data_IF_974020379526
#
_entry.id   IF_974020379526
#
_cell.length_a   1.000
_cell.length_b   1.000
_cell.length_c   1.000
_cell.angle_alpha   90.00
_cell.angle_beta   90.00
_cell.angle_gamma   90.00
#
_symmetry.space_group_name_H-M   'P 1'
#
loop_
_entity.id
_entity.type
_entity.pdbx_description
1 polymer ?
#
# COMPACT_ATOMS: atom_id res chain seq x y z
N UNK A 1 -26.52 0.67 19.69
CA UNK A 1 -25.14 -0.05 19.91
C UNK A 1 -25.18 -1.44 19.07
N UNK A 2 -24.19 -1.97 19.06
CA UNK A 2 -23.51 -3.53 18.34
C UNK A 2 -22.32 -3.55 18.96
N UNK A 3 -22.13 -4.82 18.97
CA UNK A 3 -20.68 -5.59 19.64
C UNK A 3 -20.33 -5.95 18.09
N UNK A 4 -18.70 -5.66 18.20
CA UNK A 4 -18.01 -5.53 16.46
C UNK A 4 -16.66 -6.39 16.67
N UNK A 5 -16.60 -7.43 16.52
CA UNK A 5 -15.11 -8.02 16.13
C UNK A 5 -14.31 -7.93 15.18
N UNK A 6 -13.29 -7.84 15.00
CA UNK A 6 -12.03 -7.49 14.70
C UNK A 6 -10.50 -8.44 14.70
N UNK A 7 -10.75 -9.39 13.29
CA UNK A 7 -9.61 -10.46 13.27
C UNK A 7 -8.13 -9.42 12.76
N UNK A 8 -7.69 -9.34 13.41
CA UNK A 8 -6.31 -8.45 13.49
C UNK A 8 -4.62 -9.28 12.79
N UNK A 9 -4.23 -9.10 11.91
CA UNK A 9 -3.04 -9.90 11.93
C UNK A 9 -2.01 -9.33 13.06
N UNK A 10 -1.12 -9.85 13.13
CA UNK A 10 0.66 -9.58 13.46
C UNK A 10 0.60 -8.33 13.49
N UNK A 11 0.79 -7.37 14.39
CA UNK A 11 1.18 -5.90 14.02
C UNK A 11 2.16 -5.61 13.66
N UNK A 12 2.30 -4.98 13.01
CA UNK A 12 3.66 -4.39 11.97
C UNK A 12 4.23 -2.90 11.89
N UNK A 13 5.14 -2.44 12.62
CA UNK A 13 5.02 -1.21 12.71
C UNK A 13 5.61 -0.35 11.46
N UNK A 14 5.18 1.17 11.09
CA UNK A 14 4.97 1.54 9.78
C UNK A 14 4.03 1.11 8.78
N UNK A 15 2.82 -0.49 8.85
CA UNK A 15 2.15 -0.66 8.02
C UNK A 15 0.72 0.10 8.03
N UNK A 16 0.61 0.86 6.70
CA UNK A 16 -0.70 1.39 6.40
C UNK A 16 -1.82 0.59 6.43
N UNK A 17 -1.61 -0.73 6.64
CA UNK A 17 -3.14 -1.76 6.02
C UNK A 17 -3.48 -1.99 7.91
N UNK A 18 -2.57 -1.94 8.71
CA UNK A 18 -2.59 -1.83 10.09
C UNK A 18 -3.73 -0.70 10.93
N UNK A 19 -2.79 0.24 10.30
CA UNK A 19 -3.42 1.82 10.58
C UNK A 19 -5.05 1.71 10.09
N UNK A 20 -5.11 1.38 8.73
CA UNK A 20 -6.02 1.62 8.43
C UNK A 20 -7.30 0.77 9.43
N UNK A 21 -7.13 -0.29 9.53
CA UNK A 21 -7.78 -1.79 10.31
C UNK A 21 -8.29 -0.77 11.51
N UNK A 22 -7.18 -0.20 12.27
CA UNK A 22 -7.61 0.02 13.82
C UNK A 22 -8.10 1.61 13.00
N UNK A 23 -7.59 2.66 12.48
CA UNK A 23 -8.66 3.93 12.16
C UNK A 23 -10.03 3.31 12.21
N UNK A 24 -10.30 2.45 11.46
CA UNK A 24 -12.32 1.99 11.50
C UNK A 24 -13.05 1.39 12.57
N UNK A 25 -12.07 0.57 12.88
CA UNK A 25 -12.53 -0.08 14.41
C UNK A 25 -12.63 1.19 15.54
N UNK A 26 -11.56 2.03 15.77
CA UNK A 26 -11.69 3.48 16.56
C UNK A 26 -12.73 4.15 16.17
N UNK A 27 -12.99 4.04 14.83
CA UNK A 27 -14.16 4.97 14.00
C UNK A 27 -15.49 4.56 14.61
N UNK A 28 -15.66 3.01 14.42
CA UNK A 28 -16.87 2.55 15.33
C UNK A 28 -17.39 2.65 16.62
N UNK A 29 -15.93 2.67 17.24
CA UNK A 29 -16.19 2.53 19.18
C UNK A 29 -16.59 3.98 19.57
N UNK A 30 -15.80 4.93 18.75
CA UNK A 30 -16.07 6.15 18.97
C UNK A 30 -17.86 6.68 18.51
N UNK A 31 -18.14 6.05 17.70
CA UNK A 31 -19.63 5.97 17.54
C UNK A 31 -20.73 5.25 18.09
N UNK A 32 -20.03 4.53 19.40
CA UNK A 32 -21.01 4.04 20.44
C UNK A 32 -20.99 2.32 20.11
N UNK A 33 -20.25 1.75 19.17
CA UNK A 33 -20.26 0.57 18.98
C UNK A 33 -19.06 0.14 19.77
N UNK A 34 -19.15 -1.49 20.49
CA UNK A 34 -18.16 -1.90 21.65
C UNK A 34 -17.40 -3.17 20.28
N UNK A 35 -16.38 -2.25 20.39
CA UNK A 35 -15.24 -2.94 19.61
C UNK A 35 -14.40 -4.15 20.30
N UNK A 36 -13.80 -4.82 19.64
CA UNK A 36 -13.15 -5.96 20.36
C UNK A 36 -12.27 -6.53 19.61
N UNK A 37 -11.09 -6.45 19.29
CA UNK A 37 -9.52 -6.86 18.97
C UNK A 37 -8.75 -8.13 18.99
N UNK A 38 -9.17 -8.59 18.39
CA UNK A 38 -8.69 -10.39 18.31
C UNK A 38 -7.08 -10.27 17.37
N UNK A 39 -6.15 -10.07 18.56
CA UNK A 39 -4.86 -9.81 18.07
C UNK A 39 -4.17 -11.57 17.38
N UNK A 40 -3.67 -11.92 16.03
CA UNK A 40 -3.12 -13.24 15.27
C UNK A 40 -2.35 -14.38 16.81
N UNK A 41 -1.34 -13.39 16.71
CA UNK A 41 -0.10 -13.91 17.71
C UNK A 41 0.09 -13.37 18.87
N UNK A 42 -1.72 -13.48 19.80
CA UNK A 42 -1.56 -12.74 20.77
C UNK A 42 -1.94 -13.63 22.01
N UNK A 43 -2.44 -14.66 21.86
CA UNK A 43 -2.50 -15.87 22.91
C UNK A 43 -1.53 -16.07 24.11
N UNK A 44 -0.31 -15.85 23.77
CA UNK A 44 0.44 -16.18 24.92
C UNK A 44 0.58 -14.38 25.81
N UNK A 45 0.08 -13.48 25.25
CA UNK A 45 0.44 -11.95 26.16
C UNK A 45 -0.99 -11.56 26.80
N UNK A 46 -0.66 -11.07 27.32
CA UNK A 46 -1.82 -10.24 28.46
C UNK A 46 -2.59 -9.22 27.75
N UNK A 47 -4.01 -9.04 28.13
CA UNK A 47 -4.59 -8.04 27.15
C UNK A 47 -4.09 -6.72 27.45
N UNK A 48 -3.54 -6.36 28.32
CA UNK A 48 -3.08 -5.36 28.94
C UNK A 48 -1.66 -4.93 27.81
N UNK A 49 -0.79 -6.07 28.05
CA UNK A 49 0.34 -6.21 26.93
C UNK A 49 -0.44 -5.24 25.44
N UNK A 50 -1.33 -6.64 25.01
CA UNK A 50 -1.49 -6.07 23.68
C UNK A 50 -2.10 -4.47 23.30
N UNK A 51 -3.22 -4.06 23.97
CA UNK A 51 -3.60 -2.91 24.68
C UNK A 51 -2.09 -1.86 24.70
N UNK A 52 -1.44 -2.13 24.89
CA UNK A 52 -0.12 -1.02 25.07
C UNK A 52 0.96 -1.03 23.89
N UNK A 53 1.01 -2.62 23.42
CA UNK A 53 1.56 -2.37 21.76
C UNK A 53 0.52 -1.86 20.75
N UNK A 54 -0.65 -2.31 20.74
CA UNK A 54 -1.73 -0.88 19.81
C UNK A 54 -1.31 0.26 19.99
N UNK A 55 -1.41 0.99 21.34
CA UNK A 55 -1.39 2.70 21.58
C UNK A 55 0.18 2.67 21.24
N UNK A 56 1.29 1.85 21.50
CA UNK A 56 2.41 2.59 21.36
C UNK A 56 3.02 2.60 20.18
N UNK A 57 2.25 1.35 18.68
CA UNK A 57 2.72 1.18 17.31
C UNK A 57 1.95 2.30 16.40
N UNK A 58 0.95 2.40 16.82
CA UNK A 58 -0.46 2.79 16.38
C UNK A 58 -0.93 4.08 16.29
N UNK A 59 -0.98 3.88 17.82
CA UNK A 59 -1.67 5.76 18.84
C UNK A 59 -3.35 5.63 18.77
N UNK A 60 -3.57 4.53 19.29
CA UNK A 60 -5.19 4.16 19.22
C UNK A 60 -5.40 3.26 20.21
N UNK A 61 -6.41 3.65 21.24
CA UNK A 61 -6.72 3.03 22.27
C UNK A 61 -8.08 2.16 22.52
N UNK A 62 -8.12 1.21 22.74
CA UNK A 62 -9.02 -0.42 22.03
C UNK A 62 -9.89 -0.40 23.67
N UNK A 63 -10.91 -0.14 24.30
CA UNK A 63 -11.08 -0.70 25.40
C UNK A 63 -11.05 -2.47 26.00
N UNK A 64 -10.96 -3.36 24.77
CA UNK A 64 -11.21 -4.87 24.58
C UNK A 64 -10.18 -5.06 23.58
N UNK A 65 -9.04 -5.59 23.94
CA UNK A 65 -8.19 -6.42 23.34
C UNK A 65 -7.84 -7.86 23.93
N UNK A 66 -8.25 -8.63 22.91
CA UNK A 66 -7.91 -10.21 23.18
C UNK A 66 -6.47 -10.57 22.02
N UNK A 67 -5.90 -12.25 22.62
CA UNK A 67 -4.84 -12.97 21.82
C UNK A 67 -5.80 -13.73 20.97
N UNK A 68 -5.44 -14.16 20.14
CA UNK A 68 -5.77 -15.69 19.09
C UNK A 68 -7.16 -15.24 18.51
N UNK A 69 -7.35 -16.34 17.65
CA UNK A 69 -8.88 -16.51 16.80
C UNK A 69 -9.61 -17.69 17.43
N UNK A 70 -9.18 -18.21 17.82
CA UNK A 70 -9.99 -19.46 18.73
C UNK A 70 -10.95 -19.51 19.28
N UNK A 71 -10.53 -18.40 20.11
CA UNK A 71 -12.22 -18.15 21.13
C UNK A 71 -12.52 -16.58 20.95
N UNK A 72 -13.13 -16.58 19.69
CA UNK A 72 -14.16 -15.09 19.46
C UNK A 72 -15.14 -15.37 20.44
N UNK A 73 -15.47 -14.67 20.83
CA UNK A 73 -16.71 -14.28 21.75
C UNK A 73 -18.03 -14.24 20.90
N UNK A 74 -19.78 -14.51 21.30
CA UNK A 74 -20.78 -13.66 20.07
C UNK A 74 -20.22 -12.45 19.71
N UNK A 75 -20.53 -12.14 18.73
CA UNK A 75 -20.69 -10.41 18.13
C UNK A 75 -21.63 -10.43 17.17
N UNK A 76 -22.36 -9.39 17.42
CA UNK A 76 -23.52 -9.19 16.32
C UNK A 76 -22.57 -8.95 14.68
N UNK A 77 -21.57 -8.57 14.69
CA UNK A 77 -21.02 -8.52 13.32
C UNK A 77 -19.21 -8.57 13.56
N UNK A 78 -18.69 -9.42 12.36
CA UNK A 78 -17.13 -9.92 12.84
C UNK A 78 -16.58 -9.84 11.51
N UNK A 79 -15.70 -8.62 11.88
CA UNK A 79 -14.51 -8.63 10.49
C UNK A 79 -13.47 -9.54 10.55
N UNK A 80 -13.52 -10.10 9.25
CA UNK A 80 -11.87 -10.58 8.41
C UNK A 80 -11.07 -9.61 8.32
N UNK A 81 -9.57 -9.28 8.21
CA UNK A 81 -9.47 -8.46 7.54
C UNK A 81 -7.56 -8.99 6.83
N UNK A 82 -7.55 -9.74 6.53
CA UNK A 82 -6.51 -10.68 5.42
C UNK A 82 -7.17 -12.16 5.69
N UNK A 83 -6.58 -12.48 4.39
CA UNK A 83 -7.57 -13.36 3.54
C UNK A 83 -7.49 -14.49 4.18
N UNK A 84 -6.83 -15.36 5.35
CA UNK A 84 -7.17 -16.63 5.99
C UNK A 84 -7.46 -16.51 7.53
N UNK A 85 -8.03 -15.19 8.05
CA UNK A 85 -9.15 -14.73 8.55
C UNK A 85 -10.30 -14.98 8.41
N UNK A 86 -10.79 -14.25 6.86
CA UNK A 86 -11.74 -14.80 6.41
C UNK A 86 -12.29 -16.48 6.72
N UNK A 87 -11.75 -17.33 6.36
CA UNK A 87 -12.05 -18.86 6.57
C UNK A 87 -12.48 -18.79 8.19
N UNK A 88 -11.63 -17.98 9.21
CA UNK A 88 -12.16 -18.27 10.86
C UNK A 88 -13.31 -17.56 10.55
N UNK A 89 -13.69 -16.38 10.20
CA UNK A 89 -15.03 -15.78 10.18
C UNK A 89 -15.86 -16.28 9.84
N UNK A 90 -15.89 -17.22 8.61
CA UNK A 90 -16.79 -18.04 7.93
C UNK A 90 -17.71 -19.24 8.66
N UNK A 91 -16.79 -19.41 9.24
CA UNK A 91 -16.68 -20.77 10.30
C UNK A 91 -16.86 -20.70 11.94
N UNK A 92 -16.94 -19.50 12.03
CA UNK A 92 -17.89 -19.33 13.14
C UNK A 92 -19.68 -19.89 13.73
N UNK A 93 -19.32 -20.44 14.92
CA UNK A 93 -20.09 -21.36 15.19
C UNK A 93 -22.04 -20.52 15.70
N UNK A 94 -21.53 -19.24 15.79
CA UNK A 94 -22.48 -18.72 16.31
C UNK A 94 -22.93 -17.89 14.77
N UNK A 95 -24.39 -17.33 15.02
CA UNK A 95 -24.97 -16.38 14.08
C UNK A 95 -24.60 -14.70 14.43
N UNK A 96 -23.90 -14.21 13.43
CA UNK A 96 -22.85 -12.85 13.07
C UNK A 96 -23.49 -12.06 11.82
N UNK A 97 -23.02 -11.07 11.66
CA UNK A 97 -22.90 -10.39 10.14
C UNK A 97 -21.37 -10.96 9.97
N UNK A 98 -21.33 -11.81 9.11
CA UNK A 98 -19.76 -12.14 8.57
C UNK A 98 -19.28 -10.70 7.34
N UNK A 99 -17.91 -10.03 7.79
CA UNK A 99 -17.84 -9.20 6.76
C UNK A 99 -16.00 -9.32 6.54
N UNK A 100 -15.93 -8.57 5.58
CA UNK A 100 -14.47 -8.78 5.13
C UNK A 100 -13.43 -7.67 4.35
N UNK A 101 -12.91 -7.08 5.35
CA UNK A 101 -12.66 -5.66 5.13
C UNK A 101 -11.33 -5.53 4.14
N UNK A 102 -11.52 -5.60 3.32
CA UNK A 102 -10.88 -6.08 1.91
C UNK A 102 -9.76 -4.72 1.95
N UNK A 103 -8.78 -4.81 1.80
CA UNK A 103 -7.39 -3.45 1.40
C UNK A 103 -6.88 -3.66 0.33
N UNK A 104 -6.67 -4.82 -0.31
CA UNK A 104 -5.58 -5.42 -1.26
C UNK A 104 -6.72 -6.42 -2.17
N UNK A 105 -6.32 -6.90 -3.43
CA UNK A 105 -6.52 -8.19 -4.13
C UNK A 105 -5.25 -9.36 -3.77
N UNK A 106 -5.43 -9.43 -1.97
CA UNK A 106 -4.10 -10.39 -1.35
C UNK A 106 -3.71 -11.55 -1.76
N UNK A 107 -4.36 -12.08 -3.22
CA UNK A 107 -3.84 -13.22 -4.04
C UNK A 107 -2.53 -12.96 -4.59
N UNK A 108 -2.28 -11.31 -5.12
CA UNK A 108 -0.90 -10.75 -5.37
C UNK A 108 0.15 -10.88 -4.51
N UNK A 109 -0.28 -10.73 -3.17
CA UNK A 109 0.89 -10.95 -2.00
C UNK A 109 1.69 -12.29 -2.17
N UNK A 110 0.94 -13.28 -3.16
CA UNK A 110 1.94 -14.41 -3.16
C UNK A 110 2.35 -15.08 -4.83
N UNK A 111 3.42 -15.20 -5.07
CA UNK A 111 3.39 -16.15 -6.29
C UNK A 111 2.54 -17.23 -6.41
N UNK A 112 2.28 -17.28 -7.18
CA UNK A 112 1.25 -18.35 -8.20
C UNK A 112 1.70 -19.68 -7.72
N UNK A 113 0.49 -20.57 -6.65
CA UNK A 113 0.75 -21.57 -5.85
C UNK A 113 -0.70 -21.71 -4.51
N UNK A 114 -0.45 -22.50 -4.03
CA UNK A 114 -1.49 -22.69 -2.56
C UNK A 114 -1.73 -21.37 -2.31
N UNK A 115 -0.93 -20.53 -2.09
CA UNK A 115 -1.09 -19.49 -0.92
C UNK A 115 -2.24 -18.86 -1.62
N UNK A 116 -1.75 -17.95 -2.67
CA UNK A 116 -2.82 -17.49 -4.22
C UNK A 116 -4.03 -17.64 -4.37
N UNK A 117 -4.17 -19.30 -4.48
CA UNK A 117 -4.91 -19.88 -4.98
C UNK A 117 -6.40 -19.85 -3.66
N UNK A 118 -5.31 -19.76 -2.59
CA UNK A 118 -6.24 -20.12 -0.95
C UNK A 118 -7.21 -18.15 -0.70
N UNK A 119 -5.83 -17.36 -1.22
CA UNK A 119 -6.35 -16.07 -0.78
C UNK A 119 -7.66 -15.17 -2.08
N UNK A 120 -7.65 -15.79 -3.20
CA UNK A 120 -8.50 -15.67 -3.95
C UNK A 120 -9.62 -16.73 -3.62
N UNK A 121 -10.00 -17.95 -3.19
CA UNK A 121 -10.49 -18.50 -2.39
C UNK A 121 -11.74 -17.78 -1.50
N UNK A 122 -11.01 -16.86 -0.64
CA UNK A 122 -11.63 -16.16 0.29
C UNK A 122 -13.00 -15.52 0.29
N UNK A 123 -12.56 -14.81 -1.24
CA UNK A 123 -13.86 -13.91 -1.76
C UNK A 123 -14.60 -14.64 -2.24
N UNK A 124 -14.86 -15.75 -1.92
CA UNK A 124 -15.97 -16.77 -2.29
C UNK A 124 -16.92 -17.25 -0.68
N UNK A 125 -16.17 -17.17 -0.10
CA UNK A 125 -16.68 -17.38 1.06
C UNK A 125 -18.20 -17.11 2.17
N UNK A 126 -18.91 -15.94 1.43
CA UNK A 126 -20.15 -15.72 1.40
C UNK A 126 -20.32 -14.72 2.43
N UNK A 127 -19.19 -13.93 2.63
CA UNK A 127 -18.62 -12.85 3.63
C UNK A 127 -19.63 -11.48 2.95
N UNK A 128 -20.24 -10.30 3.65
CA UNK A 128 -19.95 -9.61 3.00
C UNK A 128 -18.51 -8.43 2.65
N UNK A 129 -18.35 -8.08 1.66
CA UNK A 129 -17.07 -7.09 1.27
C UNK A 129 -17.32 -6.37 1.55
N UNK A 130 -16.08 -5.23 2.27
CA UNK A 130 -16.18 -3.84 2.46
C UNK A 130 -15.03 -3.54 1.92
N UNK A 131 -14.49 -2.86 0.68
CA UNK A 131 -12.98 -2.78 0.17
C UNK A 131 -12.57 -0.81 0.78
N UNK A 132 -11.58 -0.77 0.17
CA UNK A 132 -10.53 0.53 0.30
C UNK A 132 -10.87 0.67 -1.26
N UNK A 133 -10.88 1.66 -1.61
CA UNK A 133 -10.69 2.07 -3.13
C UNK A 133 -11.90 1.35 -4.15
N UNK A 134 -11.77 1.99 -5.65
CA UNK A 134 -12.93 1.27 -6.95
C UNK A 134 -12.44 0.03 -7.49
N UNK A 135 -11.24 0.02 -7.71
CA UNK A 135 -10.67 -1.24 -8.35
C UNK A 135 -11.34 -2.68 -7.52
N UNK A 136 -11.20 -3.13 -6.51
CA UNK A 136 -11.43 -3.79 -5.52
C UNK A 136 -12.81 -4.37 -5.90
N UNK A 137 -13.67 -3.87 -5.84
CA UNK A 137 -15.32 -3.90 -6.11
C UNK A 137 -15.53 -4.10 -7.49
N UNK A 138 -14.83 -3.92 -8.96
CA UNK A 138 -14.39 -4.00 -10.36
C UNK A 138 -14.06 -5.61 -10.39
N UNK A 139 -13.21 -5.59 -9.77
CA UNK A 139 -12.10 -7.28 -9.52
C UNK A 139 -13.07 -8.10 -8.65
N UNK A 140 -13.05 -7.76 -7.88
CA UNK A 140 -14.12 -9.29 -7.01
C UNK A 140 -15.38 -9.53 -8.09
N UNK A 141 -16.05 -8.59 -8.70
CA UNK A 141 -17.18 -8.56 -9.31
C UNK A 141 -17.24 -9.31 -10.45
N UNK A 142 -16.11 -8.75 -11.52
CA UNK A 142 -15.82 -9.43 -12.79
C UNK A 142 -15.24 -11.22 -12.61
N UNK A 143 -14.01 -11.48 -11.66
CA UNK A 143 -13.43 -12.11 -11.02
C UNK A 143 -14.35 -14.14 -10.61
N UNK A 144 -15.15 -13.05 -9.46
CA UNK A 144 -15.57 -14.10 -9.04
C UNK A 144 -17.55 -14.00 -8.45
N UNK A 145 -17.81 -12.69 -9.18
CA UNK A 145 -19.49 -12.78 -9.70
C UNK A 145 -20.03 -12.17 -7.62
N UNK A 146 -18.85 -12.15 -7.37
CA UNK A 146 -19.23 -11.22 -5.95
C UNK A 146 -19.36 -9.88 -6.04
N UNK A 147 -20.11 -9.27 -5.04
CA UNK A 147 -20.66 -7.69 -5.07
C UNK A 147 -19.62 -7.33 -3.60
N UNK A 148 -19.07 -6.01 -3.57
CA UNK A 148 -18.21 -5.46 -2.48
C UNK A 148 -19.00 -3.58 -2.63
N UNK A 149 -18.90 -3.52 -1.26
CA UNK A 149 -19.14 -2.06 -0.98
C UNK A 149 -18.12 -1.44 -1.03
N UNK A 150 -17.60 -0.48 -1.17
CA UNK A 150 -16.34 0.35 -1.51
C UNK A 150 -16.56 1.87 -0.34
N UNK A 151 -15.05 2.31 0.16
CA UNK A 151 -15.66 3.20 0.54
C UNK A 151 -13.82 4.22 -0.22
N UNK A 152 -14.00 5.31 -0.95
CA UNK A 152 -12.46 6.58 -1.29
C UNK A 152 -11.17 6.45 -0.31
N UNK A 153 -10.35 6.13 -1.05
CA UNK A 153 -9.09 6.56 -0.58
C UNK A 153 -8.79 7.69 -0.08
N UNK A 154 -8.80 8.42 1.31
CA UNK A 154 -9.03 9.21 2.05
C UNK A 154 -7.20 9.50 2.73
N UNK A 155 -7.11 10.96 2.60
CA UNK A 155 -6.08 11.40 4.09
C UNK A 155 -6.63 11.85 4.56
N UNK A 156 -5.76 12.03 5.86
CA UNK A 156 -5.16 13.14 7.05
C UNK A 156 -4.74 14.51 6.41
N UNK A 157 -6.06 15.01 6.57
CA UNK A 157 -5.86 16.59 5.54
C UNK A 157 -5.25 17.90 6.71
N UNK A 158 -5.24 17.14 7.94
CA UNK A 158 -4.48 18.06 9.22
C UNK A 158 -2.72 17.48 9.02
N UNK A 159 -2.50 16.69 8.29
CA UNK A 159 -1.50 16.23 8.59
C UNK A 159 -0.76 16.27 6.83
N UNK A 160 -1.23 15.97 5.74
CA UNK A 160 -1.53 16.29 4.55
C UNK A 160 -1.94 17.39 4.23
N UNK A 161 -0.95 18.00 3.80
CA UNK A 161 -1.69 19.52 3.42
C UNK A 161 -0.31 20.24 2.25
N UNK A 162 -0.63 21.11 1.89
CA UNK A 162 0.36 22.26 1.14
C UNK A 162 1.30 22.84 2.96
N UNK A 163 2.32 23.62 2.80
CA UNK A 163 2.84 23.58 3.63
C UNK A 163 3.82 25.07 2.55
N UNK A 164 4.02 25.61 3.77
CA UNK A 164 5.01 27.52 3.24
C UNK A 164 6.13 27.00 3.41
N UNK A 165 6.78 26.10 2.40
CA UNK A 165 8.55 25.53 2.64
C UNK A 165 8.55 25.51 0.93
N UNK A 166 9.87 26.29 1.05
CA UNK A 166 10.64 26.57 -0.64
C UNK A 166 10.86 24.61 -0.85
N UNK A 167 10.65 24.36 -2.05
CA UNK A 167 10.95 23.70 -2.49
C UNK A 167 12.35 23.43 -2.88
N UNK A 168 12.87 22.23 -2.78
CA UNK A 168 14.74 21.74 -3.05
C UNK A 168 14.87 22.22 -4.28
N UNK A 169 16.12 22.85 -4.44
CA UNK A 169 17.15 22.95 -5.77
C UNK A 169 18.31 22.83 -5.38
N UNK A 170 18.24 21.41 -6.42
CA UNK A 170 17.70 21.21 -7.44
C UNK A 170 16.62 20.49 -7.52
N UNK A 171 16.09 19.94 -8.16
CA UNK A 171 14.57 19.93 -7.88
C UNK A 171 15.28 18.46 -7.76
N UNK A 172 13.93 17.76 -6.40
CA UNK A 172 14.51 16.56 -6.07
C UNK A 172 13.13 15.72 -5.95
N UNK A 173 13.23 14.26 -6.42
CA UNK A 173 12.57 13.47 -6.81
C UNK A 173 12.08 11.90 -5.22
N UNK A 174 11.11 12.22 -4.77
CA UNK A 174 10.98 10.89 -3.33
C UNK A 174 10.73 9.88 -4.08
N UNK A 175 11.08 8.63 -3.51
CA UNK A 175 10.19 7.27 -3.86
C UNK A 175 10.24 6.14 -2.54
N UNK A 176 8.77 5.90 -2.70
CA UNK A 176 8.41 5.07 -1.31
C UNK A 176 9.55 3.69 -1.16
N UNK A 177 10.31 3.41 -1.03
CA UNK A 177 11.14 2.46 -1.33
C UNK A 177 10.87 1.39 -0.39
N UNK A 178 10.49 0.13 -0.73
CA UNK A 178 9.96 -0.77 -0.05
C UNK A 178 10.33 -1.90 -0.36
N UNK A 179 11.93 -2.48 0.05
CA UNK A 179 12.10 -3.80 -1.42
C UNK A 179 11.78 -5.12 -0.19
N UNK A 180 11.10 -5.10 0.71
CA UNK A 180 10.26 -5.90 1.59
C UNK A 180 9.17 -6.45 0.46
N UNK A 181 8.29 -5.16 0.33
CA UNK A 181 6.96 -5.18 -0.25
C UNK A 181 7.19 -5.65 -1.82
N UNK A 182 7.02 -6.77 -2.50
CA UNK A 182 7.32 -7.24 -3.97
C UNK A 182 6.28 -6.97 -4.85
N UNK A 183 4.95 -6.58 -4.79
CA UNK A 183 4.04 -5.62 -5.47
C UNK A 183 5.04 -3.60 -5.45
N UNK A 184 5.62 -3.38 -4.38
CA UNK A 184 5.45 -1.84 -4.52
C UNK A 184 7.19 -2.20 -5.71
N UNK A 185 7.74 -2.94 -6.17
CA UNK A 185 8.43 -3.01 -7.09
C UNK A 185 9.65 -1.89 -7.34
N UNK A 186 10.08 -1.80 -6.45
CA UNK A 186 11.31 -1.19 -5.68
C UNK A 186 12.92 -1.40 -6.61
N UNK A 187 12.66 -2.42 -7.37
CA UNK A 187 13.77 -2.44 -8.28
C UNK A 187 13.84 -1.72 -9.80
N UNK A 188 12.69 -1.86 -9.99
CA UNK A 188 11.60 -1.14 -11.38
C UNK A 188 11.86 0.72 -11.23
N UNK A 189 11.62 1.02 -9.45
CA UNK A 189 11.88 2.31 -9.08
C UNK A 189 13.01 2.65 -9.34
N UNK A 190 14.02 1.80 -8.94
CA UNK A 190 15.76 2.03 -8.33
C UNK A 190 16.05 2.17 -10.29
N UNK A 191 15.58 1.24 -11.02
CA UNK A 191 16.56 1.16 -12.21
C UNK A 191 15.31 2.38 -13.50
N UNK A 192 14.53 2.95 -13.04
CA UNK A 192 13.83 3.97 -13.72
C UNK A 192 14.59 5.59 -13.24
N UNK A 193 14.47 5.53 -11.41
CA UNK A 193 15.74 6.39 -10.99
C UNK A 193 17.01 6.67 -11.47
N UNK A 194 17.73 5.33 -11.87
CA UNK A 194 18.94 5.27 -11.94
C UNK A 194 19.05 5.48 -14.01
N UNK A 195 18.08 5.89 -14.18
CA UNK A 195 17.52 6.65 -15.70
C UNK A 195 18.13 7.63 -15.62
N UNK A 196 16.89 8.47 -14.82
CA UNK A 196 16.58 9.79 -14.26
C UNK A 196 18.25 10.37 -13.70
N UNK A 197 18.92 9.57 -13.15
CA UNK A 197 19.70 10.07 -12.23
C UNK A 197 21.07 10.65 -13.76
N UNK A 198 20.86 9.45 -14.55
CA UNK A 198 21.66 9.71 -15.33
C UNK A 198 21.63 10.86 -16.52
N UNK A 199 20.43 11.24 -16.73
CA UNK A 199 20.23 12.14 -17.59
C UNK A 199 19.78 13.39 -17.46
N UNK A 200 19.41 13.01 -15.90
CA UNK A 200 19.75 14.76 -14.57
C UNK A 200 20.84 14.49 -13.62
N UNK A 201 21.94 14.23 -14.04
CA UNK A 201 22.54 14.06 -12.56
C UNK A 201 22.97 14.93 -11.45
N UNK A 202 22.35 16.39 -11.44
CA UNK A 202 22.14 16.80 -9.90
C UNK A 202 20.97 17.03 -9.37
N UNK A 203 19.90 16.55 -10.14
CA UNK A 203 18.46 15.86 -9.71
C UNK A 203 18.80 15.05 -8.22
N UNK A 204 18.22 15.52 -7.26
CA UNK A 204 18.60 14.49 -5.78
C UNK A 204 17.27 13.49 -5.79
N UNK A 205 17.88 12.08 -5.21
CA UNK A 205 16.77 11.37 -5.30
C UNK A 205 16.88 10.56 -3.43
N UNK A 206 15.66 10.92 -3.08
CA UNK A 206 15.44 11.02 -1.74
C UNK A 206 14.33 9.52 -1.73
N UNK A 207 15.15 8.64 -0.87
CA UNK A 207 14.13 6.87 -0.72
C UNK A 207 13.99 7.14 0.86
N UNK A 208 12.61 6.60 1.01
CA UNK A 208 12.37 6.42 1.98
C UNK A 208 11.11 5.37 2.37
N UNK A 209 10.64 4.55 4.06
CA UNK A 209 9.84 3.69 3.63
C UNK A 209 10.75 2.56 4.44
N UNK A 210 12.37 1.96 4.02
CA UNK A 210 12.98 1.18 4.76
C UNK A 210 14.02 1.70 4.81
N UNK A 211 14.54 1.00 6.06
CA UNK A 211 15.58 1.51 6.75
C UNK A 211 16.71 1.22 5.86
N UNK A 212 16.73 0.40 4.71
CA UNK A 212 17.97 0.19 4.36
C UNK A 212 17.83 0.64 3.33
N UNK A 213 18.40 0.49 2.24
CA UNK A 213 18.56 1.01 0.35
C UNK A 213 19.83 -0.03 -0.06
N UNK A 214 19.90 -1.07 -0.08
CA UNK A 214 20.62 -2.10 -0.12
C UNK A 214 21.56 -2.40 -1.44
N UNK A 215 20.59 -2.07 -2.23
CA UNK A 215 20.89 -2.31 -4.15
C UNK A 215 20.85 -1.20 -4.63
N UNK A 216 20.92 0.27 -4.37
CA UNK A 216 20.75 1.48 -5.13
C UNK A 216 22.07 1.78 -5.47
N UNK A 217 22.59 1.82 -6.35
CA UNK A 217 23.66 2.21 -7.15
C UNK A 217 24.17 3.51 -7.61
N UNK A 218 23.28 4.19 -7.44
CA UNK A 218 23.58 5.93 -8.08
C UNK A 218 23.58 6.76 -6.53
N UNK A 219 24.08 7.71 -6.57
CA UNK A 219 24.00 8.97 -5.13
C UNK A 219 22.68 9.53 -4.91
N UNK A 220 21.87 8.74 -3.78
CA UNK A 220 20.89 9.34 -3.24
C UNK A 220 20.73 9.13 -1.47
N UNK A 221 19.85 9.49 -1.15
CA UNK A 221 19.58 10.16 0.70
C UNK A 221 18.36 8.51 0.92
N UNK A 222 18.57 8.21 1.60
CA UNK A 222 18.08 7.45 2.32
C UNK A 222 17.85 8.22 3.75
N UNK A 223 16.35 8.33 3.87
CA UNK A 223 15.44 8.71 4.94
C UNK A 223 14.81 7.79 6.45
N UNK A 224 15.21 6.25 5.62
CA UNK A 224 14.39 5.44 6.26
C UNK A 224 13.27 5.16 6.63
N UNK A 225 12.08 5.50 8.05
CA UNK A 225 10.97 5.14 8.40
C UNK A 225 10.66 6.40 8.87
N UNK A 226 9.65 7.00 7.74
CA UNK A 226 9.76 8.59 8.07
C UNK A 226 7.99 8.63 9.36
N UNK A 227 8.01 9.41 9.81
CA UNK A 227 6.32 9.91 10.29
C UNK A 227 5.52 10.96 9.38
N UNK A 228 4.50 10.54 10.05
CA UNK A 228 3.50 11.27 8.94
C UNK A 228 3.90 12.74 8.43
N UNK A 229 4.10 13.37 9.41
CA UNK A 229 4.94 14.75 9.42
C UNK A 229 5.68 15.22 8.79
N UNK A 230 6.95 14.52 9.43
CA UNK A 230 7.77 14.11 8.47
C UNK A 230 7.78 13.49 6.47
N UNK A 231 6.97 12.91 6.42
CA UNK A 231 6.49 12.56 5.22
C UNK A 231 5.77 13.98 4.18
N UNK A 232 5.04 14.54 5.27
CA UNK A 232 4.61 15.86 4.59
C UNK A 232 5.34 16.48 4.46
N UNK A 233 6.36 17.11 5.12
CA UNK A 233 7.92 17.81 4.71
C UNK A 233 8.20 17.31 3.86
N UNK A 234 8.54 16.00 3.59
CA UNK A 234 9.60 15.90 1.74
C UNK A 234 8.23 16.10 1.28
N UNK A 235 7.43 15.97 1.19
CA UNK A 235 6.28 15.93 -0.14
C UNK A 235 6.20 17.23 -0.59
N UNK A 236 6.32 18.18 0.49
CA UNK A 236 6.26 19.52 -0.03
C UNK A 236 7.79 19.81 -0.51
N UNK A 237 8.78 19.59 -0.02
CA UNK A 237 9.68 19.71 -0.66
C UNK A 237 10.48 19.35 -1.83
N UNK A 238 9.57 17.69 -2.18
CA UNK A 238 9.83 17.59 -3.29
C UNK A 238 9.23 18.01 -4.52
N UNK A 239 10.03 17.68 -5.73
CA UNK A 239 9.30 18.20 -7.03
C UNK A 239 8.01 17.36 -7.74
N UNK A 240 8.88 16.09 -7.53
CA UNK A 240 7.90 14.79 -7.77
C UNK A 240 7.85 13.81 -7.03
N UNK A 241 7.05 13.05 -7.03
CA UNK A 241 6.42 11.69 -5.95
C UNK A 241 6.50 10.12 -7.06
N UNK A 242 7.41 9.45 -6.07
CA UNK A 242 7.73 7.92 -7.32
C UNK A 242 6.37 7.33 -6.64
N UNK A 243 5.68 6.36 -7.07
CA UNK A 243 5.00 5.70 -5.85
C UNK A 243 4.78 4.31 -7.01
N UNK A 244 4.78 2.84 -6.90
CA UNK A 244 4.62 2.17 -8.02
C UNK A 244 4.04 0.73 -6.79
N UNK A 245 2.86 0.89 -8.18
CA UNK A 245 1.90 -0.35 -6.95
C UNK A 245 1.07 -1.23 -8.33
N UNK A 246 1.17 -2.38 -8.13
CA UNK A 246 1.00 -3.54 -8.76
C UNK A 246 -0.31 -4.49 -8.02
N UNK A 247 -0.47 -4.07 -7.44
CA UNK A 247 -2.14 -4.52 -6.57
C UNK A 247 -3.10 -3.36 -6.18
N UNK A 248 -3.73 -3.32 -5.38
CA UNK A 248 -4.42 -1.91 -5.19
C UNK A 248 -3.58 -0.98 -4.35
N UNK A 249 -3.95 0.63 -5.26
CA UNK A 249 -2.68 1.60 -4.93
C UNK A 249 -2.38 1.94 -3.32
N UNK A 250 -1.53 1.95 -3.11
CA UNK A 250 -1.69 2.94 -1.73
C UNK A 250 -2.25 3.52 -1.27
N UNK A 251 -1.71 3.94 0.08
CA UNK A 251 -2.43 6.00 0.66
C UNK A 251 -1.29 6.68 -0.20
N UNK A 252 -0.41 6.21 -0.26
CA UNK A 252 0.95 7.15 -0.58
C UNK A 252 0.53 7.81 -1.94
N UNK A 253 0.07 7.58 -2.97
CA UNK A 253 -0.52 8.44 -3.69
C UNK A 253 -1.07 9.71 -3.60
N UNK A 254 -2.27 9.26 -2.79
CA UNK A 254 -3.19 10.81 -2.15
C UNK A 254 -2.69 11.05 -0.86
N UNK A 255 -1.70 10.50 -0.67
CA UNK A 255 -1.41 11.76 0.92
C UNK A 255 0.23 12.90 -0.07
N UNK A 256 0.62 12.33 -1.54
CA UNK A 256 1.54 12.76 -1.86
C UNK A 256 0.23 14.11 -2.37
N UNK A 257 -0.46 13.74 -3.17
CA UNK A 257 -1.34 14.72 -3.88
C UNK A 257 -1.80 15.65 -3.06
N UNK A 258 -2.81 15.05 -1.64
CA UNK A 258 -2.65 15.99 -0.55
C UNK A 258 -1.61 16.83 -0.17
N UNK A 259 -0.37 16.86 0.12
CA UNK A 259 0.70 17.57 -0.14
C UNK A 259 0.70 18.59 -1.32
N UNK A 260 0.34 18.06 -2.51
CA UNK A 260 0.34 19.81 -3.31
C UNK A 260 1.63 18.59 -4.39
N UNK A 261 2.38 17.56 -4.23
CA UNK A 261 3.31 16.88 -5.16
C UNK A 261 2.47 16.03 -6.27
N UNK A 262 3.23 16.42 -7.37
CA UNK A 262 2.57 15.38 -7.96
C UNK A 262 2.95 13.98 -8.72
N UNK A 263 2.56 13.45 -8.81
CA UNK A 263 2.89 11.85 -8.53
C UNK A 263 2.67 11.51 -10.27
N UNK A 264 4.30 10.83 -9.91
CA UNK A 264 4.18 9.09 -11.31
C UNK A 264 4.06 7.78 -10.63
N UNK A 265 3.24 7.30 -11.46
CA UNK A 265 2.97 5.57 -10.60
C UNK A 265 2.80 4.87 -12.16
N UNK A 266 2.46 3.85 -11.49
CA UNK A 266 2.61 2.71 -13.06
C UNK A 266 1.01 2.56 -13.68
N UNK A 267 0.73 2.58 -14.83
CA UNK A 267 -0.41 2.46 -15.49
C UNK A 267 -0.78 0.51 -15.43
N UNK A 268 -1.84 0.45 -14.48
CA UNK A 268 -2.68 -0.77 -14.63
C UNK A 268 -3.66 -0.97 -14.31
N UNK A 269 -4.67 -1.90 -14.70
CA UNK A 269 -6.15 -2.01 -13.99
C UNK A 269 -6.11 -1.65 -12.41
N UNK A 270 -5.47 -1.63 -11.44
CA UNK A 270 -5.43 -1.34 -10.19
C UNK A 270 -5.65 -0.13 -10.13
N UNK A 271 -4.68 1.05 -10.86
CA UNK A 271 -4.66 2.31 -10.76
C UNK A 271 -5.71 3.45 -11.63
N UNK A 272 -6.12 2.44 -12.86
CA UNK A 272 -6.54 2.96 -13.55
C UNK A 272 -8.30 3.69 -12.92
N UNK A 273 -8.85 3.37 -11.42
CA UNK A 273 -9.99 3.27 -11.07
C UNK A 273 -9.37 4.51 -9.62
N UNK A 274 -9.00 4.57 -9.15
CA UNK A 274 -8.65 5.30 -8.28
C UNK A 274 -7.99 6.81 -8.37
N UNK A 275 -7.10 6.55 -9.63
CA UNK A 275 -6.43 7.96 -9.48
C UNK A 275 -6.41 8.62 -10.49
N UNK A 276 -6.54 10.10 -10.32
CA UNK A 276 -7.57 11.09 -11.11
C UNK A 276 -6.44 11.69 -12.04
N UNK A 277 -6.69 11.29 -13.60
CA UNK A 277 -5.65 11.66 -14.88
C UNK A 277 -5.25 13.35 -14.82
N UNK A 278 -5.86 14.07 -13.79
CA UNK A 278 -5.69 15.52 -13.59
C UNK A 278 -3.96 15.72 -13.30
N UNK A 279 -4.05 14.88 -11.87
CA UNK A 279 -3.31 14.72 -10.94
C UNK A 279 -1.66 13.63 -10.43
N UNK A 280 -1.86 12.77 -11.87
CA UNK A 280 -1.08 11.73 -11.51
C UNK A 280 -0.59 11.38 -12.87
N UNK A 281 0.68 11.10 -13.36
CA UNK A 281 1.34 10.49 -14.42
C UNK A 281 1.22 9.35 -14.35
N UNK A 282 0.37 8.28 -15.50
CA UNK A 282 0.57 7.15 -14.90
C UNK A 282 1.12 6.80 -16.82
N UNK A 283 2.75 5.65 -16.33
CA UNK A 283 3.42 5.01 -17.13
C UNK A 283 3.21 3.70 -17.46
N UNK A 284 3.84 3.58 -18.49
CA UNK A 284 4.23 1.96 -18.76
C UNK A 284 5.32 1.05 -17.75
N UNK A 285 4.77 0.11 -17.04
CA UNK A 285 5.50 -0.17 -16.08
C UNK A 285 6.80 -1.00 -16.72
N UNK A 286 7.56 0.12 -17.05
CA UNK A 286 9.22 -0.22 -17.68
C UNK A 286 9.84 1.24 -16.97
N UNK A 287 11.24 0.56 -16.86
CA UNK A 287 12.14 1.78 -16.11
C UNK A 287 12.15 3.10 -16.81
N UNK A 288 11.78 2.96 -18.83
CA UNK A 288 12.01 3.92 -19.52
C UNK A 288 10.90 4.55 -18.97
N UNK A 289 10.01 4.29 -19.60
CA UNK A 289 8.61 5.12 -19.37
C UNK A 289 8.63 6.03 -18.36
N UNK A 290 8.24 5.06 -16.87
CA UNK A 290 8.43 6.02 -15.37
C UNK A 290 9.71 7.27 -15.43
N UNK A 291 11.37 7.11 -16.04
CA UNK A 291 11.77 8.04 -16.15
C UNK A 291 11.42 8.93 -16.77
N UNK A 292 10.94 8.67 -17.98
CA UNK A 292 10.39 9.83 -19.03
C UNK A 292 9.26 10.86 -18.51
N UNK A 293 8.54 9.88 -17.63
CA UNK A 293 7.45 10.79 -16.66
C UNK A 293 8.15 11.70 -15.56
N UNK A 294 8.60 11.14 -15.15
CA UNK A 294 10.01 11.61 -13.71
C UNK A 294 10.19 13.16 -14.69
N UNK A 295 10.97 12.77 -15.68
CA UNK A 295 11.47 13.82 -16.59
C UNK A 295 10.84 14.62 -16.92
N UNK A 296 10.05 14.48 -17.44
CA UNK A 296 9.07 15.49 -18.16
C UNK A 296 8.59 16.39 -16.93
N UNK A 297 7.78 16.26 -15.83
CA UNK A 297 7.51 16.61 -14.83
C UNK A 297 9.00 18.08 -14.42
N UNK A 298 10.44 17.25 -14.44
CA UNK A 298 11.49 18.22 -13.49
C UNK A 298 11.36 18.59 -14.90
N UNK A 299 11.46 19.02 -16.04
CA UNK A 299 11.26 19.98 -17.26
C UNK A 299 9.93 20.75 -17.95
N UNK A 300 9.15 20.50 -16.91
CA UNK A 300 8.02 21.40 -17.00
C UNK A 300 7.58 22.09 -15.82
N UNK A 301 8.27 22.80 -14.52
CA UNK A 301 7.19 23.57 -13.65
C UNK A 301 6.60 23.56 -13.53
N UNK A 302 5.76 24.25 -14.71
CA UNK A 302 4.59 24.91 -14.67
C UNK A 302 3.45 23.57 -15.02
N UNK A 303 3.61 22.51 -15.74
CA UNK A 303 3.01 21.28 -15.63
C UNK A 303 2.82 20.42 -14.06
N UNK A 304 4.05 20.44 -13.65
CA UNK A 304 4.29 20.10 -12.62
C UNK A 304 3.11 20.51 -10.96
N UNK A 305 3.64 21.92 -11.18
CA UNK A 305 2.13 22.78 -10.59
C UNK A 305 1.50 22.82 -10.63
N UNK A 306 0.94 22.55 -11.77
CA UNK A 306 -0.57 22.11 -11.77
C UNK A 306 -1.26 21.32 -11.48
N UNK A 307 -0.32 19.91 -12.15
CA UNK A 307 -0.79 18.19 -11.09
C UNK A 307 -0.86 18.58 -9.82
N UNK A 308 0.23 19.27 -8.99
CA UNK A 308 -0.25 19.34 -7.89
C UNK A 308 -1.38 19.76 -7.34
N UNK A 309 -1.59 20.96 -7.69
CA UNK A 309 -3.01 21.58 -7.65
C UNK A 309 -4.08 20.62 -8.08
N UNK A 310 -4.35 20.04 -8.86
CA UNK A 310 -5.04 18.88 -9.23
C UNK A 310 -5.36 18.62 -7.85
N UNK A 311 -4.65 17.39 -7.62
CA UNK A 311 -4.44 16.57 -6.62
C UNK A 311 -4.59 16.92 -5.41
N UNK A 312 -4.38 18.20 -4.89
CA UNK A 312 -4.35 18.97 -4.07
C UNK A 312 -6.22 19.27 -4.10
N UNK A 313 -6.61 19.48 -4.73
CA UNK A 313 -8.15 19.83 -5.28
C UNK A 313 -9.10 18.53 -4.98
N UNK A 314 -8.57 17.73 -5.53
CA UNK A 314 -9.16 16.31 -5.70
C UNK A 314 -9.41 15.70 -3.99
N UNK A 315 -7.80 15.88 -3.61
CA UNK A 315 -8.10 15.49 -1.74
C UNK A 315 -8.83 16.49 -0.90
N UNK A 316 -9.16 17.86 -1.56
CA UNK A 316 -9.68 18.37 -0.17
C UNK A 316 -11.38 17.69 -0.10
N UNK A 317 -12.21 16.89 -1.38
CA UNK A 317 -13.09 16.37 -0.93
C UNK A 317 -12.81 15.32 -0.41
N UNK A 318 -11.33 14.87 -0.05
CA UNK A 318 -11.74 13.13 0.52
C UNK A 318 -10.74 13.29 1.83
N UNK A 319 -10.99 14.02 2.64
CA UNK A 319 -10.69 14.09 4.20
C UNK A 319 -11.15 13.14 4.64
N UNK A 320 -9.79 12.13 5.68
CA UNK A 320 -10.15 10.83 6.27
C UNK A 320 -11.54 10.66 6.68
N UNK A 321 -12.43 11.67 7.38
CA UNK A 321 -13.73 11.93 7.95
C UNK A 321 -14.82 11.19 6.96
N UNK A 322 -14.14 11.79 5.58
CA UNK A 322 -14.78 11.48 4.46
C UNK A 322 -15.34 9.62 4.07
N UNK A 323 -14.11 9.37 4.00
CA UNK A 323 -13.81 7.71 4.10
C UNK A 323 -14.84 6.82 5.29
N UNK A 324 -13.80 7.00 6.27
CA UNK A 324 -14.76 6.88 7.64
C UNK A 324 -16.72 7.09 7.58
N UNK A 325 -16.84 7.88 7.11
CA UNK A 325 -18.49 8.60 7.22
C UNK A 325 -18.87 7.09 6.16
N UNK A 326 -18.66 6.90 4.89
CA UNK A 326 -18.69 5.88 3.96
C UNK A 326 -18.66 4.58 4.21
N UNK A 327 -17.74 3.88 4.88
CA UNK A 327 -17.61 3.19 5.65
C UNK A 327 -19.13 2.89 6.66
N UNK A 328 -18.68 3.41 7.54
CA UNK A 328 -19.44 3.66 8.93
C UNK A 328 -21.33 3.43 8.38
N UNK A 329 -21.38 4.31 7.48
CA UNK A 329 -22.98 4.45 6.71
C UNK A 329 -23.35 2.90 6.15
N UNK A 330 -21.92 1.89 5.30
CA UNK A 330 -22.26 0.39 5.13
C UNK A 330 -22.44 -0.13 6.30
N UNK A 331 -21.32 -0.21 7.39
CA UNK A 331 -21.92 -1.06 8.15
C UNK A 331 -23.07 -0.87 9.28
N UNK A 332 -23.59 0.54 9.08
CA UNK A 332 -24.95 0.55 9.73
C UNK A 332 -25.87 0.29 8.77
N UNK A 333 -25.71 0.33 7.42
CA UNK A 333 -27.02 -0.32 6.55
C UNK A 333 -27.11 -2.32 7.03
N UNK A 334 -25.89 -2.81 7.32
CA UNK A 334 -25.78 -4.49 7.57
C UNK A 334 -26.40 -4.29 8.79
N UNK A 335 -26.14 -3.65 10.01
CA UNK A 335 -26.64 -3.86 11.64
C UNK A 335 -28.52 -3.42 11.44
N UNK A 336 -28.79 -2.40 10.44
CA UNK A 336 -30.13 -2.35 10.11
C UNK A 336 -30.73 -3.53 9.22
N UNK A 337 -29.98 -4.79 8.76
CA UNK A 337 -30.15 -5.49 7.90
C UNK A 337 -30.79 -5.55 7.18
N UNK A 338 -30.35 -4.44 5.81
CA UNK A 338 -30.17 -4.04 4.66
C UNK A 338 -28.96 -4.99 3.82
N UNK A 339 -29.46 -5.20 2.44
CA UNK A 339 -28.46 -5.77 2.23
C UNK A 339 -27.24 -4.82 1.82
N UNK A 340 -26.20 -5.62 1.15
CA UNK A 340 -24.72 -4.84 1.28
C UNK A 340 -24.95 -4.33 -0.25
N UNK A 341 -25.25 -2.49 -0.26
CA UNK A 341 -25.32 -2.40 -1.87
C UNK A 341 -23.89 -2.40 -2.69
N UNK A 342 -24.34 -3.02 -3.92
CA UNK A 342 -22.77 -3.69 -4.60
C UNK A 342 -22.29 -2.26 -5.27
N UNK A 343 -21.26 -2.31 -5.59
CA UNK A 343 -20.89 -0.93 -6.57
C UNK A 343 -20.15 -1.57 -7.61
N UNK A 344 -20.57 -0.90 -9.17
CA UNK A 344 -19.74 -0.98 -10.25
C UNK A 344 -18.91 -0.09 -10.79
N UNK A 345 -17.88 0.16 -10.29
CA UNK A 345 -17.14 1.78 -10.47
C UNK A 345 -16.64 1.36 -11.68
N UNK A 346 -16.21 2.79 -12.37
CA UNK A 346 -16.07 2.72 -13.70
C UNK A 346 -14.46 3.70 -13.29
N UNK A 347 -13.53 3.24 -14.17
CA UNK A 347 -11.93 3.58 -14.20
C UNK A 347 -12.16 5.15 -14.10
N UNK A 348 -11.72 6.06 -13.31
CA UNK A 348 -11.36 7.40 -13.73
C UNK A 348 -10.46 7.99 -14.46
N UNK A 349 -9.26 7.54 -14.36
CA UNK A 349 -7.96 7.40 -15.23
C UNK A 349 -8.53 7.26 -16.52
N UNK A 350 -8.59 7.60 -17.96
CA UNK A 350 -8.81 7.33 -19.02
C UNK A 350 -8.01 7.53 -20.66
N UNK A 351 -6.73 8.17 -19.79
CA UNK A 351 -5.82 8.65 -21.12
C UNK A 351 -4.82 7.54 -20.71
N UNK A 352 -4.02 7.85 -21.90
CA UNK A 352 -2.78 6.56 -22.55
C UNK A 352 -1.72 6.37 -21.58
N UNK A 353 -1.19 5.01 -21.17
CA UNK A 353 -0.38 5.47 -20.10
C UNK A 353 1.15 6.45 -21.13
N UNK A 354 2.02 6.83 -20.57
CA UNK A 354 3.37 7.06 -20.95
C UNK A 354 4.04 6.55 -21.62
N UNK A 355 4.58 6.32 -22.43
CA UNK A 355 5.53 5.90 -23.20
C UNK A 355 7.31 6.33 -23.18
N UNK A 356 7.98 5.87 -23.50
CA UNK A 356 8.95 6.43 -23.41
C UNK A 356 9.36 6.46 -25.05
N UNK A 357 9.37 7.99 -25.15
CA UNK A 357 10.13 8.39 -26.45
C UNK A 357 11.17 7.91 -27.23
N UNK A 358 11.24 7.28 -27.93
CA UNK A 358 12.94 6.88 -28.85
C UNK A 358 13.07 5.11 -28.33
N UNK A 359 13.42 4.77 -29.35
CA UNK A 359 13.73 3.17 -29.28
C UNK A 359 14.31 3.00 -27.89
N UNK A 360 14.51 1.48 -27.89
CA UNK A 360 15.27 0.55 -26.45
C UNK A 360 16.43 1.44 -26.04
N UNK A 361 16.66 2.35 -25.00
CA UNK A 361 18.22 2.60 -24.53
C UNK A 361 18.53 1.42 -24.86
N UNK A 362 20.31 1.51 -25.45
CA UNK A 362 20.66 0.52 -26.00
C UNK A 362 21.31 -0.16 -24.57
N UNK A 363 21.20 -0.78 -24.09
CA UNK A 363 21.62 -2.05 -23.11
C UNK A 363 23.01 -1.48 -22.12
N UNK A 364 24.06 -0.57 -23.51
CA UNK A 364 25.35 -0.21 -23.53
C UNK A 364 25.52 1.05 -22.67
N UNK A 365 24.19 1.45 -22.71
CA UNK A 365 24.35 3.06 -21.70
C UNK A 365 24.11 2.49 -20.06
N UNK A 366 23.41 1.74 -19.38
CA UNK A 366 23.09 1.79 -18.18
C UNK A 366 24.50 1.06 -17.71
N UNK A 367 25.12 2.35 -16.98
CA UNK A 367 26.43 1.61 -15.57
C UNK A 367 25.96 1.01 -14.89
N UNK A 368 26.73 0.10 -14.62
CA UNK A 368 26.91 -1.49 -14.01
C UNK A 368 24.95 -2.27 -14.24
N UNK A 369 25.55 -3.08 -14.99
CA UNK A 369 24.74 -4.50 -14.58
C UNK A 369 23.94 -4.39 -13.41
N UNK A 370 22.52 -4.70 -13.23
CA UNK A 370 21.86 -5.05 -12.28
C UNK A 370 21.97 -6.62 -12.24
N UNK A 371 22.53 -7.55 -11.76
CA UNK A 371 22.86 -9.13 -11.86
C UNK A 371 20.92 -9.23 -11.54
N UNK A 372 20.47 -10.09 -12.26
CA UNK A 372 19.32 -10.07 -12.29
C UNK A 372 18.93 -10.67 -10.92
N UNK A 373 18.36 -10.69 -10.14
CA UNK A 373 18.13 -11.11 -8.94
C UNK A 373 17.63 -12.28 -8.58
N UNK A 374 18.75 -13.27 -8.87
CA UNK A 374 18.87 -14.80 -8.38
C UNK A 374 17.24 -14.77 -7.45
N UNK A 375 16.37 -15.40 -7.50
CA UNK A 375 15.59 -15.62 -6.62
C UNK A 375 16.45 -16.41 -5.51
N UNK A 376 16.67 -15.87 -4.03
CA UNK A 376 17.12 -16.65 -2.96
C UNK A 376 16.78 -17.93 -2.84
N UNK A 377 17.60 -18.89 -3.64
CA UNK A 377 17.28 -20.49 -3.48
C UNK A 377 16.84 -21.17 -2.44
N UNK A 378 15.88 -21.06 -2.28
CA UNK A 378 14.76 -21.22 -0.92
C UNK A 378 15.73 -22.32 -0.01
N UNK A 379 17.12 -23.29 -0.08
CA UNK A 379 17.30 -24.15 0.32
C UNK A 379 18.25 -22.91 1.46
N UNK A 380 19.06 -22.04 1.69
CA UNK A 380 19.74 -21.51 2.34
C UNK A 380 18.52 -20.54 2.81
N UNK A 381 17.39 -20.17 2.97
CA UNK A 381 16.54 -19.53 4.25
C UNK A 381 16.72 -20.08 5.40
N UNK A 382 17.09 -21.74 5.67
CA UNK A 382 17.21 -22.39 6.96
C UNK A 382 18.51 -22.36 7.56
N UNK A 383 19.39 -21.91 6.95
CA UNK A 383 20.60 -21.49 7.62
C UNK A 383 20.61 -19.74 8.40
N UNK A 384 21.40 -20.15 9.53
CA UNK A 384 21.56 -18.90 10.55
C UNK A 384 22.30 -17.88 9.57
N UNK A 385 22.22 -16.76 9.84
CA UNK A 385 22.45 -15.24 9.44
C UNK A 385 24.46 -15.96 8.84
N UNK A 386 24.67 -15.87 9.99
CA UNK A 386 26.89 -15.69 9.58
C UNK A 386 26.87 -16.63 8.18
N UNK A 387 26.11 -18.12 8.68
CA UNK A 387 26.25 -19.47 7.54
C UNK A 387 25.77 -18.84 6.36
N UNK A 388 24.52 -18.53 6.11
CA UNK A 388 24.34 -17.54 4.88
C UNK A 388 25.41 -17.24 4.02
N UNK A 389 26.20 -16.42 5.09
CA UNK A 389 27.22 -15.78 4.42
C UNK A 389 28.04 -16.25 3.95
N UNK A 390 28.77 -17.21 4.34
CA UNK A 390 29.80 -18.23 3.88
C UNK A 390 29.29 -18.85 2.83
N UNK A 391 28.15 -19.78 2.49
CA UNK A 391 27.70 -20.78 1.59
C UNK A 391 27.30 -19.95 0.34
N UNK A 392 26.99 -18.48 0.65
CA UNK A 392 26.97 -17.76 -0.67
C UNK A 392 28.36 -17.48 -1.23
N UNK A 393 29.26 -17.25 -0.69
CA UNK A 393 30.90 -16.86 -0.61
C UNK A 393 31.20 -18.51 -1.91
N UNK A 394 31.01 -19.42 -1.24
CA UNK A 394 31.05 -20.78 -1.63
C UNK A 394 30.65 -20.99 -3.16
N UNK A 395 29.00 -20.84 -3.02
CA UNK A 395 28.39 -20.85 -4.47
C UNK A 395 29.18 -20.38 -5.01
N UNK A 396 29.52 -19.05 -5.10
CA UNK A 396 30.45 -17.73 -5.95
C UNK A 396 31.50 -18.25 -6.42
N UNK A 397 32.13 -19.23 -5.52
CA UNK A 397 34.00 -19.61 -5.63
C UNK A 397 33.64 -20.50 -6.63
N UNK A 398 32.74 -21.48 -6.28
CA UNK A 398 32.56 -22.74 -7.36
C UNK A 398 31.95 -22.39 -8.77
N UNK A 399 30.93 -20.96 -8.63
CA UNK A 399 30.63 -20.44 -10.06
C UNK A 399 31.54 -19.83 -10.94
N UNK A 400 32.20 -19.74 -10.35
CA UNK A 400 33.92 -18.47 -11.18
C UNK A 400 35.02 -20.07 -11.87
N UNK A 401 34.88 -21.55 -11.08
CA UNK A 401 35.82 -22.76 -11.40
C UNK A 401 34.85 -23.15 -12.83
N UNK A 402 33.94 -22.93 -12.70
CA UNK A 402 33.11 -24.08 -13.80
C UNK A 402 32.25 -22.77 -14.72
N UNK A 403 33.02 -21.92 -14.76
CA UNK A 403 32.62 -20.98 -15.82
C UNK A 403 34.11 -20.55 -16.57
#
# INVERSE_FOLDING_TARGET
MARIAWLVPSLIEGSGGHRTILQHADFLQRRGHRCTLYMENGSDQSAAGLKKSVSRIFGFEFDDVRGGWTDIEPADMVFATIWYSARVVRDLAFSCIRCYFVQDYEALFHPMGSAHVMAENSYRYGLHHISIGRWLPARLSERFNVGAACFDFCADLEVYRPLDLPRDVPAAVCFIYQPEKPRRCAELGVEALGIVKHRSPKTPIILYGSKTAGNVWFEHENRGLLGLEYCNALYNRCSVGLCISTSNPSRIPFEMMAAGLPVVEVHGENTVYDLPQEAVALCEPTPESIAAGILDLLGDPGRAATMGRAGTAFMRERPLAHGLSQFGEVVQRLLDGHSLQTMRPEPMYRLEPIHASGGPLAATQVPGHVAPLQPDSGRLRFLPRPLRRVARAGVRAFRRLTA
#
